data_IF_400478025617
#
_entry.id   IF_400478025617
#
_cell.length_a   1.000
_cell.length_b   1.000
_cell.length_c   1.000
_cell.angle_alpha   90.00
_cell.angle_beta   90.00
_cell.angle_gamma   90.00
#
_symmetry.space_group_name_H-M   'P 1'
#
loop_
_entity.id
_entity.type
_entity.pdbx_description
1 polymer ?
#
# COMPACT_ATOMS: atom_id res chain seq x y z
N UNK A 1 -11.37 57.42 57.66
CA UNK A 1 -12.11 56.73 56.63
C UNK A 1 -11.66 56.37 55.76
N UNK A 2 -11.46 55.77 54.99
CA UNK A 2 -10.94 55.18 53.50
C UNK A 2 -11.38 55.75 52.03
N UNK A 3 -9.25 56.01 51.27
CA UNK A 3 -9.34 56.35 50.20
C UNK A 3 -8.68 55.62 49.43
N UNK A 4 -8.07 54.52 49.95
CA UNK A 4 -7.25 53.94 49.45
C UNK A 4 -7.76 52.01 48.40
N UNK A 5 -8.71 51.91 47.95
CA UNK A 5 -9.21 50.42 47.70
C UNK A 5 -9.72 50.57 46.20
N UNK A 6 -9.33 51.72 45.50
CA UNK A 6 -9.54 51.77 43.84
C UNK A 6 -8.75 51.12 43.14
N UNK A 7 -7.38 51.71 43.64
CA UNK A 7 -6.01 51.52 42.79
C UNK A 7 -5.86 49.64 42.56
N UNK A 8 -6.51 48.60 43.15
CA UNK A 8 -5.89 47.53 43.64
C UNK A 8 -7.17 46.28 42.21
N UNK A 9 -8.29 46.83 41.44
CA UNK A 9 -8.91 46.30 41.22
C UNK A 9 -8.84 46.43 39.90
N UNK A 10 -8.35 47.94 39.51
CA UNK A 10 -8.17 48.11 37.92
C UNK A 10 -6.95 47.38 37.37
N UNK A 11 -5.81 46.95 38.79
CA UNK A 11 -4.62 46.37 37.37
C UNK A 11 -4.47 45.25 37.48
N UNK A 12 -5.89 44.20 38.06
CA UNK A 12 -6.34 42.96 38.09
C UNK A 12 -6.79 42.93 36.71
N UNK A 13 -7.52 43.56 36.24
CA UNK A 13 -8.14 43.27 35.07
C UNK A 13 -7.78 44.00 33.89
N UNK A 14 -6.03 44.86 34.11
CA UNK A 14 -5.33 44.65 33.07
C UNK A 14 -4.64 43.97 32.73
N UNK A 15 -4.15 43.15 33.86
CA UNK A 15 -3.20 41.38 33.61
C UNK A 15 -4.03 40.40 33.04
N UNK A 16 -5.03 40.35 33.24
CA UNK A 16 -5.90 39.21 32.26
C UNK A 16 -6.15 39.55 30.93
N UNK A 17 -6.13 40.55 29.95
CA UNK A 17 -6.01 40.85 28.98
C UNK A 17 -4.63 40.83 28.13
N UNK A 18 -3.84 41.09 29.17
CA UNK A 18 -2.45 40.85 28.15
C UNK A 18 -1.89 39.57 27.92
N UNK A 19 -2.58 39.03 29.11
CA UNK A 19 -1.85 37.24 28.95
C UNK A 19 -2.71 36.41 27.58
N UNK A 20 -4.16 36.85 27.35
CA UNK A 20 -4.76 36.12 26.24
C UNK A 20 -4.34 36.88 24.84
N UNK A 21 -3.78 37.95 24.54
CA UNK A 21 -3.02 38.19 23.51
C UNK A 21 -1.50 37.59 23.24
N UNK A 22 -0.93 37.43 23.91
CA UNK A 22 0.27 36.59 24.38
C UNK A 22 0.22 35.54 24.67
N UNK A 23 -0.82 34.27 24.75
CA UNK A 23 -1.68 33.03 24.49
C UNK A 23 -1.71 32.72 23.01
N UNK A 24 -2.42 33.73 22.79
CA UNK A 24 -2.75 33.82 21.04
C UNK A 24 -1.53 33.78 20.34
N UNK A 25 -0.55 34.64 20.06
CA UNK A 25 0.75 34.33 19.62
C UNK A 25 1.49 33.41 20.01
N UNK A 26 1.63 32.73 21.01
CA UNK A 26 2.30 31.40 21.03
C UNK A 26 1.69 29.85 20.34
N UNK A 27 -0.13 30.09 20.29
CA UNK A 27 -0.59 29.83 19.52
C UNK A 27 -0.52 29.70 17.91
N UNK A 28 -0.33 30.78 17.49
CA UNK A 28 0.13 30.70 16.35
C UNK A 28 1.38 30.43 15.89
N UNK A 29 1.92 30.29 16.69
CA UNK A 29 3.24 29.99 16.35
C UNK A 29 3.47 28.60 16.02
N UNK A 30 2.59 27.65 17.56
CA UNK A 30 2.67 26.57 16.98
C UNK A 30 1.79 25.69 16.03
N UNK A 31 0.50 26.12 15.38
CA UNK A 31 -0.09 26.28 14.22
C UNK A 31 0.78 26.29 12.89
N UNK A 32 1.54 27.37 12.96
CA UNK A 32 2.72 27.81 11.52
C UNK A 32 4.10 26.55 11.82
N UNK A 33 3.70 25.88 13.19
CA UNK A 33 4.73 24.64 12.79
C UNK A 33 6.21 25.52 13.48
N UNK A 34 6.33 26.53 14.00
CA UNK A 34 7.42 27.58 14.24
C UNK A 34 7.86 26.67 15.56
N UNK A 35 7.94 25.65 15.83
CA UNK A 35 8.13 24.89 17.12
C UNK A 35 8.91 25.54 18.13
N UNK A 36 9.87 25.86 17.91
CA UNK A 36 10.57 26.25 18.48
C UNK A 36 10.71 27.57 19.30
N UNK A 37 9.75 28.57 18.45
CA UNK A 37 9.75 30.05 19.15
C UNK A 37 8.05 29.47 19.95
N UNK A 38 7.57 28.96 19.43
CA UNK A 38 6.31 28.12 20.28
C UNK A 38 6.54 28.15 21.70
N UNK A 39 7.93 27.31 21.98
CA UNK A 39 8.13 26.64 23.18
C UNK A 39 8.74 27.76 23.81
N UNK A 40 9.08 28.72 23.50
CA UNK A 40 9.85 29.95 24.52
C UNK A 40 8.80 30.99 24.90
N UNK A 41 7.86 31.03 23.93
CA UNK A 41 6.88 31.78 24.32
C UNK A 41 5.97 31.34 25.56
N UNK A 42 5.44 29.87 24.92
CA UNK A 42 4.64 28.84 25.92
C UNK A 42 5.77 28.62 27.47
N UNK A 43 7.10 28.51 27.55
CA UNK A 43 7.88 28.99 28.48
C UNK A 43 7.53 29.84 28.95
N UNK A 44 7.84 30.76 28.96
CA UNK A 44 7.15 32.75 29.80
C UNK A 44 5.68 32.55 29.96
N UNK A 45 5.23 32.06 29.31
CA UNK A 45 3.61 31.98 29.63
C UNK A 45 3.72 30.66 31.10
N UNK A 46 3.79 30.13 31.04
CA UNK A 46 3.72 28.64 31.97
C UNK A 46 4.72 29.31 33.62
N UNK A 47 5.42 29.72 33.04
CA UNK A 47 6.34 30.43 34.53
C UNK A 47 5.18 31.93 34.98
N UNK A 48 4.74 32.44 33.96
CA UNK A 48 3.70 33.62 34.78
C UNK A 48 2.66 32.64 35.13
N UNK A 49 2.19 31.64 35.16
CA UNK A 49 1.33 30.52 35.99
C UNK A 49 -0.17 30.22 34.96
N UNK A 50 0.35 30.53 33.67
CA UNK A 50 -0.70 30.62 32.81
C UNK A 50 -1.35 29.27 32.54
N UNK A 51 -2.04 28.98 32.73
CA UNK A 51 -2.75 27.08 32.90
C UNK A 51 -2.80 26.42 31.68
N UNK A 52 -2.85 27.37 30.81
CA UNK A 52 -2.97 26.66 29.11
C UNK A 52 -1.85 26.57 28.48
N UNK A 53 -1.06 27.58 29.10
CA UNK A 53 0.65 27.42 28.67
C UNK A 53 1.46 26.10 29.47
N UNK A 54 0.71 26.19 30.47
CA UNK A 54 1.76 25.12 31.30
C UNK A 54 1.13 23.92 30.93
N UNK A 55 -0.23 23.68 30.03
CA UNK A 55 -0.47 23.05 29.40
C UNK A 55 0.32 22.18 28.32
N UNK A 56 0.41 23.23 27.48
CA UNK A 56 1.25 23.32 25.88
C UNK A 56 2.21 22.70 26.61
N UNK A 57 2.86 23.78 27.30
CA UNK A 57 4.09 23.26 27.55
C UNK A 57 4.77 21.99 27.86
N UNK A 58 4.00 21.53 28.47
CA UNK A 58 4.28 20.03 28.99
C UNK A 58 3.85 18.99 27.86
N UNK A 59 3.19 19.32 26.68
CA UNK A 59 3.35 18.53 25.97
C UNK A 59 3.80 18.18 24.79
N UNK A 60 4.95 19.39 25.20
CA UNK A 60 5.89 19.94 24.10
C UNK A 60 7.31 19.30 24.80
N UNK A 61 7.52 18.97 26.05
CA UNK A 61 8.82 18.15 26.68
C UNK A 61 7.98 16.82 26.68
N UNK A 62 6.75 16.41 26.84
CA UNK A 62 6.72 14.96 26.57
C UNK A 62 6.61 14.70 24.49
N UNK A 63 6.35 15.30 24.10
CA UNK A 63 6.51 15.22 22.41
C UNK A 63 8.18 15.48 21.34
N UNK A 64 8.26 16.31 22.83
CA UNK A 64 9.61 16.98 21.96
C UNK A 64 9.76 17.88 20.63
N UNK A 65 8.84 18.33 20.72
CA UNK A 65 7.87 20.05 19.98
C UNK A 65 8.61 20.69 20.67
N UNK A 66 9.84 21.73 19.06
CA UNK A 66 10.44 22.66 19.48
C UNK A 66 11.64 22.40 20.64
N UNK A 67 11.86 21.43 21.64
CA UNK A 67 12.90 21.14 22.63
C UNK A 67 13.61 19.74 22.59
N UNK A 68 14.32 19.16 23.39
CA UNK A 68 14.46 17.54 23.58
C UNK A 68 13.13 16.83 24.42
N UNK A 69 12.75 15.60 24.13
CA UNK A 69 11.89 15.12 25.32
C UNK A 69 12.42 14.86 26.70
N UNK A 70 11.55 15.64 27.49
CA UNK A 70 11.83 15.06 29.12
C UNK A 70 10.46 14.74 29.26
N UNK A 71 10.59 13.77 30.06
CA UNK A 71 9.16 13.03 30.60
C UNK A 71 8.99 13.50 31.63
N UNK A 72 9.89 14.49 32.60
CA UNK A 72 10.09 14.81 34.12
C UNK A 72 9.35 15.81 34.20
N UNK A 73 9.96 17.14 33.51
CA UNK A 73 9.40 18.03 33.00
C UNK A 73 8.25 17.94 32.39
N UNK A 74 7.48 17.37 31.35
CA UNK A 74 6.20 16.84 31.15
C UNK A 74 5.26 16.65 32.05
N UNK A 75 5.61 15.81 32.90
CA UNK A 75 4.97 15.67 34.16
C UNK A 75 5.04 16.80 34.86
N UNK A 76 6.09 17.42 35.50
CA UNK A 76 5.64 18.65 36.26
C UNK A 76 4.70 19.63 35.67
N UNK A 77 4.48 20.20 34.28
CA UNK A 77 3.84 21.62 34.26
C UNK A 77 2.63 20.66 33.79
N UNK A 78 2.59 19.69 33.24
CA UNK A 78 0.94 18.86 33.07
C UNK A 78 0.31 18.61 34.53
N UNK A 79 1.12 18.43 35.84
CA UNK A 79 0.37 18.59 37.03
C UNK A 79 0.32 19.38 37.80
N UNK A 80 1.12 20.90 37.25
CA UNK A 80 0.85 22.25 37.41
C UNK A 80 -0.70 22.66 36.48
N UNK A 81 -0.62 22.56 35.29
CA UNK A 81 -2.13 22.79 34.32
C UNK A 81 -3.08 22.28 35.23
N UNK A 82 -3.19 20.97 35.49
CA UNK A 82 -4.21 19.85 36.01
C UNK A 82 -4.84 20.85 37.08
N UNK A 83 -3.91 20.73 38.31
CA UNK A 83 -4.13 21.60 39.33
C UNK A 83 -4.66 23.14 39.32
N UNK A 84 -4.34 23.73 38.38
CA UNK A 84 -5.00 24.83 38.03
C UNK A 84 -6.02 24.63 37.09
N UNK A 85 -6.75 23.69 37.10
CA UNK A 85 -8.13 23.54 36.20
C UNK A 85 -8.06 22.85 34.84
N UNK A 86 -6.71 22.60 34.15
CA UNK A 86 -6.90 22.35 32.96
C UNK A 86 -7.31 20.74 32.88
N UNK A 87 -8.24 20.44 32.62
CA UNK A 87 -8.58 18.47 33.04
C UNK A 87 -8.06 18.19 31.37
N UNK A 88 -7.68 18.50 30.46
CA UNK A 88 -6.71 17.75 29.81
C UNK A 88 -5.52 17.57 30.21
N UNK A 89 -4.77 18.38 30.70
CA UNK A 89 -3.72 17.79 31.13
C UNK A 89 -3.62 16.55 32.03
N UNK A 90 -4.64 15.91 32.71
CA UNK A 90 -4.51 13.98 32.91
C UNK A 90 -4.52 13.48 31.72
N UNK A 91 -4.96 13.69 30.56
CA UNK A 91 -4.91 13.23 29.34
C UNK A 91 -3.50 12.81 28.82
N UNK A 92 -3.25 14.11 28.92
CA UNK A 92 -1.69 14.73 28.40
C UNK A 92 -0.68 13.77 29.26
N UNK A 93 -0.75 13.58 30.28
CA UNK A 93 -0.24 12.88 31.32
C UNK A 93 -0.13 11.56 30.64
N UNK A 94 -0.91 11.00 30.41
CA UNK A 94 -1.59 8.96 29.87
C UNK A 94 -0.58 9.34 28.90
N UNK A 95 -0.74 10.18 27.85
CA UNK A 95 -0.05 10.16 26.46
C UNK A 95 1.40 10.32 26.64
N UNK A 96 1.56 10.82 27.26
CA UNK A 96 3.14 11.35 27.52
C UNK A 96 4.01 9.84 28.29
N UNK A 97 3.66 9.00 29.03
CA UNK A 97 3.62 8.07 29.81
C UNK A 97 3.37 6.82 28.43
N UNK A 98 2.36 6.82 27.91
CA UNK A 98 2.15 5.72 27.08
C UNK A 98 3.05 5.84 25.91
N UNK A 99 3.71 7.03 25.31
CA UNK A 99 4.90 7.21 24.17
C UNK A 99 5.83 6.72 25.11
N UNK A 100 6.44 7.22 25.95
CA UNK A 100 7.42 6.65 27.02
C UNK A 100 7.71 5.25 26.89
N UNK A 101 6.44 4.14 27.38
CA UNK A 101 6.63 2.81 26.97
C UNK A 101 7.10 2.26 25.88
N UNK A 102 5.70 2.92 24.63
CA UNK A 102 6.07 2.62 23.41
C UNK A 102 6.94 3.16 22.39
N UNK A 103 8.26 3.69 23.14
CA UNK A 103 9.12 4.62 22.25
C UNK A 103 9.83 3.50 21.11
N UNK A 104 10.22 2.26 21.81
CA UNK A 104 10.48 1.25 20.76
C UNK A 104 9.76 1.02 19.52
N UNK A 105 8.23 0.82 19.42
CA UNK A 105 7.48 0.97 18.48
C UNK A 105 7.91 2.35 17.35
N UNK A 106 7.82 3.86 18.15
CA UNK A 106 8.09 4.65 17.26
C UNK A 106 9.36 4.61 16.24
N UNK A 107 10.45 4.40 17.08
CA UNK A 107 11.65 4.19 17.06
C UNK A 107 11.71 2.78 15.43
N UNK A 108 10.82 2.23 15.86
CA UNK A 108 11.06 1.05 14.94
C UNK A 108 10.47 1.28 13.20
N UNK A 109 8.88 3.09 13.30
CA UNK A 109 9.13 3.23 12.13
C UNK A 109 9.52 4.43 11.59
N UNK A 110 10.45 5.35 12.45
CA UNK A 110 11.55 6.13 12.33
C UNK A 110 12.92 5.91 11.80
N UNK A 111 13.42 4.78 12.29
CA UNK A 111 14.79 4.49 12.24
C UNK A 111 14.56 3.03 11.58
N UNK A 112 14.11 1.79 11.74
CA UNK A 112 14.15 0.26 11.65
C UNK A 112 13.09 -0.50 10.65
N UNK A 113 12.41 0.27 9.54
CA UNK A 113 11.56 0.22 9.23
C UNK A 113 11.43 -0.87 8.18
N UNK A 114 11.36 -2.12 8.19
CA UNK A 114 11.76 -3.26 6.99
C UNK A 114 10.69 -3.41 5.96
N UNK A 115 9.61 -2.88 6.10
CA UNK A 115 7.86 -3.09 5.42
C UNK A 115 8.34 -4.54 5.53
N UNK A 116 8.48 -5.86 6.38
CA UNK A 116 8.05 -6.59 6.07
C UNK A 116 6.67 -7.68 6.05
N UNK A 117 5.89 -6.79 6.18
CA UNK A 117 4.33 -7.23 5.55
C UNK A 117 3.68 -7.05 4.11
N UNK A 118 5.28 -6.14 3.95
CA UNK A 118 4.76 -5.83 2.23
C UNK A 118 5.83 -5.98 1.24
N UNK A 119 6.81 -7.06 1.77
CA UNK A 119 7.62 -7.95 1.03
C UNK A 119 6.55 -8.94 -0.22
N UNK A 120 7.25 -8.97 -1.12
CA UNK A 120 6.66 -9.56 -2.10
C UNK A 120 6.71 -11.29 -2.09
N UNK A 121 7.39 -11.16 -1.24
CA UNK A 121 7.56 -12.93 -0.95
C UNK A 121 6.36 -13.45 0.36
N UNK A 122 5.66 -12.56 1.10
CA UNK A 122 4.50 -12.56 1.85
C UNK A 122 3.49 -12.94 1.12
N UNK A 123 3.48 -12.62 -0.35
CA UNK A 123 2.16 -12.75 -1.19
C UNK A 123 1.91 -13.91 -1.74
N UNK A 124 3.10 -14.88 -1.61
CA UNK A 124 3.11 -16.27 -1.96
C UNK A 124 2.75 -16.41 -3.47
N UNK A 125 3.00 -15.46 -4.48
CA UNK A 125 3.01 -15.66 -5.59
C UNK A 125 3.84 -16.38 -6.94
N UNK A 126 3.33 -17.50 -7.35
CA UNK A 126 4.14 -18.53 -7.80
C UNK A 126 4.15 -18.20 -9.28
N UNK A 127 5.32 -18.12 -9.57
CA UNK A 127 5.95 -17.14 -10.98
C UNK A 127 5.19 -18.62 -12.16
N UNK A 128 4.28 -18.04 -13.00
CA UNK A 128 4.15 -18.79 -14.26
C UNK A 128 5.40 -19.48 -14.81
N UNK A 129 5.13 -20.69 -15.19
CA UNK A 129 6.30 -21.49 -16.29
C UNK A 129 5.63 -21.64 -17.86
N UNK A 130 5.85 -20.22 -18.52
CA UNK A 130 5.33 -19.57 -19.74
C UNK A 130 6.08 -20.49 -21.04
N UNK A 131 6.21 -21.56 -21.92
CA UNK A 131 6.39 -22.17 -22.53
C UNK A 131 6.66 -21.53 -23.91
N UNK A 132 7.82 -21.41 -25.28
CA UNK A 132 7.64 -20.43 -26.32
C UNK A 132 6.21 -20.61 -27.02
N UNK A 133 6.06 -21.86 -27.04
CA UNK A 133 4.50 -22.39 -27.78
C UNK A 133 4.05 -23.47 -26.95
N UNK A 134 2.59 -23.22 -27.62
CA UNK A 134 1.85 -24.41 -27.08
C UNK A 134 1.63 -25.23 -27.84
N UNK A 135 1.13 -26.61 -28.00
CA UNK A 135 0.70 -27.36 -28.98
C UNK A 135 -0.71 -27.87 -28.78
N UNK A 136 -1.45 -27.70 -27.75
CA UNK A 136 -2.18 -28.69 -27.62
C UNK A 136 -3.17 -27.65 -26.83
N UNK A 137 -4.10 -27.57 -26.68
CA UNK A 137 -5.50 -26.91 -26.11
C UNK A 137 -5.08 -27.27 -24.69
N UNK A 138 -4.63 -28.39 -23.97
CA UNK A 138 -4.53 -28.48 -22.53
C UNK A 138 -3.17 -27.59 -21.94
N UNK A 139 -2.34 -27.32 -23.11
CA UNK A 139 -1.29 -26.54 -22.83
C UNK A 139 -1.54 -25.09 -22.64
N UNK A 140 -2.46 -24.74 -23.74
CA UNK A 140 -3.08 -23.70 -23.87
C UNK A 140 -3.64 -22.95 -22.38
N UNK A 141 -4.55 -24.16 -22.60
CA UNK A 141 -5.83 -23.68 -20.85
C UNK A 141 -4.51 -23.65 -19.64
N UNK A 142 -3.71 -24.59 -19.35
CA UNK A 142 -2.95 -24.83 -18.07
C UNK A 142 -1.98 -23.26 -18.43
N UNK A 143 -1.22 -23.23 -19.34
CA UNK A 143 -0.56 -21.44 -19.35
C UNK A 143 -1.51 -20.41 -18.93
N UNK A 144 -2.54 -20.39 -19.90
CA UNK A 144 -3.64 -19.15 -19.14
C UNK A 144 -4.01 -19.40 -17.98
N UNK A 145 -4.38 -20.53 -17.39
CA UNK A 145 -4.84 -20.25 -15.43
C UNK A 145 -3.75 -20.05 -14.70
N UNK A 146 -2.22 -20.56 -15.30
CA UNK A 146 -1.41 -20.17 -14.35
C UNK A 146 -1.01 -18.25 -14.50
N UNK A 147 -0.98 -17.98 -15.62
CA UNK A 147 -0.73 -16.36 -15.75
C UNK A 147 -1.49 -15.78 -15.58
N UNK A 148 -2.86 -15.96 -15.12
CA UNK A 148 -4.16 -15.49 -14.62
C UNK A 148 -4.48 -15.47 -13.16
N UNK A 149 -3.61 -17.04 -12.22
CA UNK A 149 -3.56 -16.76 -11.16
C UNK A 149 -2.64 -15.86 -10.11
N UNK A 150 -1.18 -15.89 -11.07
CA UNK A 150 -0.09 -15.34 -11.17
C UNK A 150 -0.46 -14.02 -10.97
N UNK A 151 -1.15 -13.41 -11.93
CA UNK A 151 -1.55 -12.13 -12.57
C UNK A 151 -2.50 -11.24 -11.21
N UNK A 152 -3.72 -12.22 -10.48
CA UNK A 152 -4.52 -12.25 -9.30
C UNK A 152 -3.72 -11.55 -8.49
N UNK A 153 -2.45 -12.92 -7.96
CA UNK A 153 -2.01 -12.65 -7.00
C UNK A 153 -1.26 -11.39 -7.13
N UNK A 154 -0.66 -11.05 -8.10
CA UNK A 154 0.40 -9.50 -7.97
C UNK A 154 -0.29 -8.83 -7.84
N UNK A 155 -1.81 -8.33 -8.54
CA UNK A 155 -2.69 -7.15 -7.77
C UNK A 155 -2.81 -7.49 -6.94
N UNK A 156 -2.74 -8.44 -5.81
CA UNK A 156 -3.45 -7.92 -4.63
C UNK A 156 -1.86 -7.34 -3.75
N UNK A 157 -0.82 -7.73 -4.20
CA UNK A 157 0.54 -7.41 -4.02
C UNK A 157 0.60 -5.46 -4.22
N UNK A 158 0.39 -5.18 -5.51
CA UNK A 158 0.36 -4.23 -6.12
C UNK A 158 -0.93 -2.89 -4.88
N UNK A 159 -2.07 -3.84 -4.70
CA UNK A 159 -3.40 -3.37 -3.75
C UNK A 159 -2.35 -2.62 -2.41
N UNK A 160 -1.91 -3.72 -1.76
CA UNK A 160 -1.05 -3.98 -0.69
C UNK A 160 -0.29 -2.68 -0.44
N UNK A 161 0.37 -2.53 -1.34
CA UNK A 161 1.65 -1.27 -1.34
C UNK A 161 0.88 -0.30 -1.88
N UNK A 162 -0.27 -0.20 -2.90
CA UNK A 162 -1.30 0.85 -2.44
C UNK A 162 -1.66 1.25 -1.43
N UNK A 163 -2.23 0.29 -0.54
CA UNK A 163 -2.77 0.99 0.93
C UNK A 163 -1.71 1.23 1.80
N UNK A 164 -0.27 0.76 1.69
CA UNK A 164 0.50 1.61 2.41
C UNK A 164 1.00 3.27 2.68
N UNK A 165 0.08 3.99 1.87
CA UNK A 165 0.70 5.17 1.24
C UNK A 165 -0.73 6.19 1.48
N UNK A 166 -1.16 7.07 2.72
CA UNK A 166 -0.03 7.34 2.93
C UNK A 166 0.56 6.44 4.47
N UNK A 167 1.80 7.35 4.90
CA UNK A 167 2.40 6.40 6.35
C UNK A 167 1.24 5.53 7.07
N UNK A 168 0.25 6.52 7.32
CA UNK A 168 -1.16 5.79 8.35
C UNK A 168 -1.70 5.04 7.83
N UNK A 169 -1.55 4.28 6.34
CA UNK A 169 -1.82 3.03 6.39
C UNK A 169 -0.90 2.07 6.84
N UNK A 170 0.33 1.89 7.49
CA UNK A 170 1.05 0.87 8.03
C UNK A 170 1.06 1.20 9.18
N UNK A 171 1.49 2.43 9.65
CA UNK A 171 1.68 2.76 11.28
C UNK A 171 0.52 2.83 11.98
N UNK A 172 -0.07 1.98 12.94
CA UNK A 172 -1.10 1.80 13.81
C UNK A 172 -1.58 3.21 13.93
N UNK A 173 -3.04 3.30 14.35
CA UNK A 173 -3.10 4.59 14.34
C UNK A 173 -3.50 5.11 16.16
N UNK A 174 -3.27 4.50 16.86
CA UNK A 174 -2.93 4.20 18.13
C UNK A 174 -1.40 4.90 18.43
N UNK A 175 -0.25 4.03 17.60
CA UNK A 175 1.00 4.49 17.95
C UNK A 175 0.86 5.84 16.83
N UNK A 176 0.17 5.98 15.98
CA UNK A 176 0.43 7.32 15.42
C UNK A 176 0.02 8.75 16.24
N UNK A 177 -0.70 8.65 16.95
CA UNK A 177 -1.26 9.88 18.18
C UNK A 177 -0.19 10.46 19.32
N UNK A 178 0.68 9.34 19.25
CA UNK A 178 2.22 8.83 20.34
C UNK A 178 2.98 10.02 19.40
N UNK A 179 3.33 9.94 18.44
CA UNK A 179 4.38 10.67 17.74
C UNK A 179 4.07 12.07 17.02
N UNK A 180 5.18 12.43 17.55
CA UNK A 180 5.49 13.74 16.91
C UNK A 180 5.60 14.08 15.79
N UNK A 181 5.26 15.86 15.17
CA UNK A 181 4.89 16.00 13.57
C UNK A 181 6.57 15.51 13.30
N UNK A 182 7.72 15.76 13.95
CA UNK A 182 9.18 15.23 13.06
C UNK A 182 9.16 13.80 13.25
N UNK A 183 8.94 13.23 14.37
CA UNK A 183 8.69 11.55 14.03
C UNK A 183 7.80 11.22 12.77
N UNK A 184 6.77 11.70 12.75
CA UNK A 184 5.96 11.54 11.66
C UNK A 184 6.80 11.54 10.47
N UNK A 185 6.79 12.68 9.89
CA UNK A 185 7.64 13.49 8.62
C UNK A 185 9.10 11.96 8.27
N UNK A 186 9.82 11.75 9.40
CA UNK A 186 10.56 10.63 9.05
C UNK A 186 9.81 9.44 9.01
N UNK A 187 9.70 8.87 9.40
CA UNK A 187 8.79 7.82 9.24
C UNK A 187 8.12 7.46 8.04
N UNK A 188 7.59 8.49 7.33
CA UNK A 188 6.77 8.86 6.18
C UNK A 188 7.74 8.40 5.10
N UNK A 189 9.24 9.46 5.32
CA UNK A 189 10.01 9.12 4.40
C UNK A 189 10.85 7.40 4.19
N UNK A 190 11.03 7.01 5.60
CA UNK A 190 11.56 5.73 6.00
C UNK A 190 10.86 4.69 5.51
N UNK A 191 9.42 4.73 5.10
CA UNK A 191 8.21 4.00 5.05
C UNK A 191 8.50 4.24 3.11
N UNK A 192 8.41 5.21 2.38
CA UNK A 192 8.41 5.64 1.22
C UNK A 192 9.47 5.46 0.41
N UNK A 193 10.85 5.72 1.22
CA UNK A 193 11.92 5.04 0.61
C UNK A 193 11.98 3.39 1.05
N UNK A 194 11.30 2.60 2.04
CA UNK A 194 11.45 1.17 1.83
C UNK A 194 10.44 0.96 1.35
N UNK A 195 9.25 1.29 0.93
CA UNK A 195 8.48 0.74 -0.29
C UNK A 195 9.07 0.78 -1.67
N UNK A 196 9.21 2.04 -1.98
CA UNK A 196 10.11 1.85 -3.37
C UNK A 196 11.15 0.91 -3.78
N UNK A 197 11.93 0.74 -2.88
CA UNK A 197 12.67 -0.42 -2.99
C UNK A 197 12.26 -2.23 -2.71
N UNK A 198 11.14 -1.62 -1.93
CA UNK A 198 10.68 -3.35 -2.33
C UNK A 198 9.38 -3.88 -3.59
N UNK A 199 9.88 -2.60 -4.34
CA UNK A 199 8.53 -2.67 -5.51
C UNK A 199 9.23 -3.11 -6.93
N UNK A 200 10.47 -2.83 -6.98
CA UNK A 200 11.62 -2.61 -7.74
C UNK A 200 11.66 -4.20 -8.89
N UNK A 201 12.11 -5.08 -7.96
CA UNK A 201 12.23 -6.47 -8.51
C UNK A 201 11.00 -6.72 -8.74
N UNK A 202 9.57 -6.83 -7.76
CA UNK A 202 8.73 -7.64 -8.24
C UNK A 202 7.95 -7.05 -9.64
N UNK A 203 8.49 -5.18 -10.17
CA UNK A 203 7.99 -4.54 -11.10
C UNK A 203 8.81 -5.47 -12.48
N UNK A 204 9.81 -5.37 -12.09
CA UNK A 204 10.90 -6.07 -13.26
C UNK A 204 10.55 -8.06 -13.65
N UNK A 205 9.84 -8.40 -12.35
CA UNK A 205 9.04 -9.54 -12.59
C UNK A 205 8.27 -9.74 -13.53
N UNK A 206 7.35 -8.54 -13.34
CA UNK A 206 5.98 -8.37 -13.50
C UNK A 206 6.48 -8.25 -15.19
N UNK A 207 7.17 -7.46 -15.71
CA UNK A 207 7.68 -6.89 -17.21
C UNK A 207 7.65 -8.11 -17.70
N UNK A 208 8.84 -9.07 -17.02
CA UNK A 208 9.32 -10.23 -17.50
C UNK A 208 8.31 -11.63 -17.89
N UNK A 209 7.40 -11.58 -17.29
CA UNK A 209 6.05 -12.46 -17.19
C UNK A 209 5.04 -12.09 -18.29
N UNK A 210 5.08 -10.45 -18.39
CA UNK A 210 4.11 -10.11 -19.60
C UNK A 210 4.40 -10.21 -20.81
N UNK A 211 5.69 -10.26 -20.91
CA UNK A 211 6.68 -10.34 -22.23
C UNK A 211 6.64 -11.37 -22.62
N UNK A 212 6.75 -12.71 -21.69
CA UNK A 212 7.04 -13.99 -21.97
C UNK A 212 5.31 -14.25 -22.60
N UNK A 213 4.64 -13.59 -21.68
CA UNK A 213 3.10 -14.23 -21.98
C UNK A 213 2.84 -14.02 -23.31
N UNK A 214 3.30 -12.25 -23.75
CA UNK A 214 2.79 -11.91 -24.93
C UNK A 214 3.46 -12.51 -26.33
N UNK A 215 4.94 -12.87 -26.02
CA UNK A 215 5.66 -13.79 -26.62
C UNK A 215 4.68 -15.33 -27.45
N UNK A 216 4.84 -15.89 -25.76
CA UNK A 216 4.12 -17.07 -26.09
C UNK A 216 2.72 -17.14 -26.50
N UNK A 217 1.88 -16.08 -26.61
CA UNK A 217 0.53 -15.82 -27.79
C UNK A 217 0.58 -15.86 -28.51
N UNK A 218 1.41 -15.17 -29.04
CA UNK A 218 1.78 -14.54 -30.82
C UNK A 218 2.24 -15.80 -31.41
N UNK A 219 3.26 -16.71 -30.87
CA UNK A 219 3.84 -17.87 -31.35
C UNK A 219 2.96 -18.55 -31.45
N UNK A 220 1.89 -19.16 -30.07
CA UNK A 220 0.73 -20.17 -29.87
C UNK A 220 -0.38 -19.98 -31.40
N UNK A 221 -0.74 -18.74 -31.08
CA UNK A 221 -1.47 -18.06 -32.36
C UNK A 221 -1.37 -18.85 -33.73
N UNK A 222 -0.20 -18.25 -33.58
CA UNK A 222 0.58 -18.56 -35.18
C UNK A 222 1.03 -19.94 -35.68
N UNK A 223 1.12 -21.25 -34.73
CA UNK A 223 1.19 -22.12 -34.18
C UNK A 223 -0.09 -23.16 -34.61
N UNK A 224 -1.14 -22.60 -33.83
CA UNK A 224 -2.52 -23.10 -33.95
C UNK A 224 -3.11 -23.16 -35.75
N UNK A 225 -3.31 -21.95 -35.97
CA UNK A 225 -3.59 -21.56 -37.43
C UNK A 225 -2.72 -22.23 -38.26
N UNK A 226 -1.03 -22.40 -38.05
CA UNK A 226 -0.34 -22.97 -39.26
C UNK A 226 -0.54 -24.45 -39.52
N UNK A 227 -1.01 -24.86 -38.16
CA UNK A 227 -1.72 -26.50 -37.69
C UNK A 227 -2.65 -26.56 -38.52
N UNK A 228 -3.45 -25.76 -37.80
CA UNK A 228 -4.90 -26.06 -38.81
C UNK A 228 -5.35 -25.73 -40.05
N UNK A 229 -4.49 -25.41 -40.73
CA UNK A 229 -4.23 -24.99 -42.06
C UNK A 229 -3.97 -26.65 -43.08
N UNK A 230 -2.70 -26.70 -41.82
CA UNK A 230 -2.34 -28.37 -42.62
C UNK A 230 -3.23 -29.48 -42.24
N UNK A 231 -4.32 -29.49 -41.03
CA UNK A 231 -5.13 -30.61 -41.07
C UNK A 231 -6.00 -30.31 -42.06
N UNK A 232 -6.83 -28.95 -42.59
CA UNK A 232 -7.90 -28.46 -43.57
C UNK A 232 -7.23 -29.42 -45.29
N UNK A 233 -5.68 -28.85 -45.83
CA UNK A 233 -5.37 -29.34 -46.74
C UNK A 233 -5.23 -30.98 -46.43
N UNK A 234 -4.66 -31.90 -45.57
CA UNK A 234 -4.76 -33.15 -45.64
C UNK A 234 -5.97 -33.86 -45.28
N UNK A 235 -7.03 -33.07 -45.08
CA UNK A 235 -8.41 -33.53 -45.03
C UNK A 235 -8.89 -33.60 -46.13
N UNK A 236 -8.96 -32.09 -47.00
CA UNK A 236 -9.00 -32.53 -48.49
C UNK A 236 -8.62 -33.17 -49.67
N UNK A 237 -7.37 -33.55 -49.10
CA UNK A 237 -6.26 -34.84 -49.93
C UNK A 237 -6.98 -36.00 -49.77
N UNK A 238 -7.75 -36.33 -48.86
CA UNK A 238 -8.03 -37.55 -47.73
C UNK A 238 -9.24 -37.49 -48.86
N UNK A 239 -10.02 -36.69 -48.69
CA UNK A 239 -11.41 -36.70 -49.56
C UNK A 239 -11.62 -36.74 -50.93
N UNK A 240 -10.44 -36.25 -51.53
CA UNK A 240 -10.42 -36.96 -52.78
C UNK A 240 -9.90 -38.04 -52.97
N UNK A 241 -8.69 -38.88 -52.55
CA UNK A 241 -8.65 -40.25 -52.14
C UNK A 241 -9.91 -41.17 -52.00
N UNK A 242 -10.14 -40.80 -50.86
CA UNK A 242 -11.69 -41.50 -50.89
C UNK A 242 -12.74 -41.44 -52.08
N UNK A 243 -12.93 -40.40 -52.74
CA UNK A 243 -13.83 -39.99 -53.98
C UNK A 243 -13.50 -40.87 -55.03
N UNK A 244 -12.17 -41.01 -55.27
CA UNK A 244 -11.25 -41.64 -56.73
C UNK A 244 -11.41 -43.25 -55.95
N UNK A 245 -10.87 -43.85 -54.83
CA UNK A 245 -11.10 -44.58 -54.38
C UNK A 245 -13.05 -45.41 -54.57
N UNK A 246 -13.86 -44.63 -54.11
CA UNK A 246 -14.83 -45.21 -54.51
C UNK A 246 -15.66 -44.92 -56.15
N UNK A 247 -15.19 -44.03 -56.89
CA UNK A 247 -15.44 -44.24 -58.45
C UNK A 247 -14.64 -45.84 -59.05
N UNK A 248 -13.48 -46.10 -58.66
CA UNK A 248 -13.16 -47.31 -58.56
C UNK A 248 -14.01 -48.72 -58.35
N UNK A 249 -14.62 -48.66 -57.28
CA UNK A 249 -15.36 -49.63 -56.66
C UNK A 249 -16.61 -49.74 -57.29
N UNK A 250 -17.05 -48.23 -57.32
CA UNK A 250 -18.57 -48.55 -58.73
C UNK A 250 -18.18 -49.21 -59.89
N UNK A 251 -17.31 -48.25 -60.77
CA UNK A 251 -16.77 -49.04 -61.58
C UNK A 251 -16.60 -51.18 -61.97
N UNK A 252 -16.02 -51.50 -61.08
CA UNK A 252 -15.85 -52.43 -60.81
C UNK A 252 -16.69 -52.93 -60.92
N UNK A 253 -17.79 -52.76 -59.69
CA UNK A 253 -18.90 -53.35 -59.39
C UNK A 253 -20.15 -53.55 -60.67
N UNK A 254 -19.88 -52.14 -61.35
CA UNK A 254 -20.47 -52.46 -62.98
C UNK A 254 -19.79 -53.01 -63.91
N UNK A 255 -18.73 -53.08 -63.84
CA UNK A 255 -18.04 -54.25 -65.01
C UNK A 255 -18.33 -55.44 -64.74
N UNK A 256 -18.17 -56.12 -63.10
CA UNK A 256 -18.89 -57.18 -62.76
C UNK A 256 -20.22 -57.91 -62.91
N UNK A 257 -21.31 -56.58 -62.72
CA UNK A 257 -22.68 -57.13 -63.02
C UNK A 257 -23.15 -57.06 -64.50
N UNK A 258 -22.14 -56.33 -65.74
CA UNK A 258 -22.50 -56.33 -66.91
C UNK A 258 -21.76 -57.96 -67.33
N UNK A 259 -20.73 -58.15 -67.04
CA UNK A 259 -20.23 -59.79 -67.03
C UNK A 259 -21.50 -60.66 -66.72
N UNK A 260 -21.85 -60.48 -65.37
CA UNK A 260 -22.55 -61.63 -65.10
C UNK A 260 -24.20 -61.63 -65.90
N UNK A 261 -24.39 -60.16 -66.42
CA UNK A 261 -25.42 -60.02 -67.50
C UNK A 261 -25.44 -60.92 -68.92
N UNK A 262 -24.00 -60.53 -69.38
CA UNK A 262 -23.46 -61.24 -70.62
C UNK A 262 -23.76 -62.80 -70.69
N UNK A 263 -23.39 -63.53 -69.03
CA UNK A 263 -23.02 -64.66 -69.60
C UNK A 263 -24.55 -65.49 -68.75
N UNK A 264 -25.50 -64.93 -68.60
CA UNK A 264 -26.49 -64.93 -68.35
C UNK A 264 -27.54 -65.21 -69.65
N UNK A 265 -27.23 -64.39 -70.80
CA UNK A 265 -27.57 -64.18 -71.89
C UNK A 265 -27.09 -65.69 -72.95
N UNK A 266 -25.77 -66.34 -72.71
CA UNK A 266 -25.35 -66.93 -73.61
C UNK A 266 -25.96 -68.24 -73.11
N UNK A 267 -26.40 -68.26 -71.70
CA UNK A 267 -27.42 -69.97 -71.60
C UNK A 267 -28.80 -70.05 -71.99
#
# INVERSE_FOLDING_TARGET
MSKNVIAAVALTALCGLLHADELGDAQRLWEKREFKQAFQQFSVLAERGVPAAQLQLGEMYGFGEGTAQDVDKAAYWLNRAKAAGQPEAAESLLLVQERQRRKAEIEYYTTHYDGAALRYDHYGCVQPTIPAVSKSNADIKAVNAAVTAWTSCYGRFVQGIGNSQPATGVIPPDLFKLMSNEEYQRASVQIENKVQQLIVEPQRLAETVMAENKAWKSATEKYVLDNNASIDERNKKNKIEYDVLNKEIESDYAMRQDILRARSKQR
#
